data_IF_431972594339
#
_entry.id   IF_431972594339
#
_cell.length_a   1.000
_cell.length_b   1.000
_cell.length_c   1.000
_cell.angle_alpha   90.00
_cell.angle_beta   90.00
_cell.angle_gamma   90.00
#
_symmetry.space_group_name_H-M   'P 1'
#
loop_
_entity.id
_entity.type
_entity.pdbx_description
1 polymer ?
#
# COMPACT_ATOMS: atom_id res chain seq x y z
N UNK A 1 10.14 29.73 -5.71
CA UNK A 1 9.58 30.14 -4.28
C UNK A 1 10.16 29.22 -3.19
N UNK A 2 10.96 29.68 -2.94
CA UNK A 2 11.08 28.05 -1.33
C UNK A 2 10.14 28.59 -0.30
N UNK A 3 9.27 27.30 0.62
CA UNK A 3 8.71 27.32 1.86
C UNK A 3 9.56 27.88 2.55
N UNK A 4 9.52 28.16 3.82
CA UNK A 4 10.31 28.73 5.16
C UNK A 4 8.86 27.76 5.74
N UNK A 5 9.46 27.04 6.96
CA UNK A 5 9.01 26.60 8.33
C UNK A 5 9.14 27.18 9.61
N UNK A 6 8.82 27.75 10.57
CA UNK A 6 9.26 28.22 11.41
C UNK A 6 8.36 26.87 12.34
N UNK A 7 9.33 26.46 13.75
CA UNK A 7 9.21 25.78 14.53
C UNK A 7 10.51 25.94 15.59
N UNK A 8 9.94 25.84 16.95
CA UNK A 8 11.10 26.14 18.43
C UNK A 8 11.38 25.18 18.12
N UNK A 9 11.53 23.65 18.04
CA UNK A 9 12.20 22.85 18.08
C UNK A 9 11.93 21.66 16.33
N UNK A 10 13.67 21.87 16.26
CA UNK A 10 13.35 20.69 14.54
C UNK A 10 13.59 19.07 15.81
N UNK A 11 12.07 18.42 15.37
CA UNK A 11 12.58 16.80 16.04
C UNK A 11 12.53 15.80 14.58
N UNK A 12 12.71 14.33 14.41
CA UNK A 12 12.81 13.60 13.84
C UNK A 12 11.29 13.74 13.09
N UNK A 13 10.75 13.60 13.57
CA UNK A 13 9.11 13.61 13.54
C UNK A 13 8.44 15.25 12.90
N UNK A 14 8.81 16.25 13.11
CA UNK A 14 8.33 17.34 12.41
C UNK A 14 9.66 17.14 10.87
N UNK A 15 10.63 16.93 10.72
CA UNK A 15 11.24 16.69 9.56
C UNK A 15 10.61 15.64 9.01
N UNK A 16 9.97 14.42 8.99
CA UNK A 16 9.53 13.39 8.56
C UNK A 16 8.19 14.08 7.88
N UNK A 17 7.62 15.02 8.92
CA UNK A 17 5.56 15.28 8.63
C UNK A 17 5.77 16.40 7.58
N UNK A 18 7.23 17.29 7.47
CA UNK A 18 7.48 18.07 6.33
C UNK A 18 7.41 18.03 5.38
N UNK A 19 8.77 16.46 5.28
CA UNK A 19 9.22 15.94 4.17
C UNK A 19 7.55 15.38 3.20
N UNK A 20 6.92 14.73 3.88
CA UNK A 20 5.92 14.11 3.99
C UNK A 20 4.87 15.00 2.72
N UNK A 21 4.62 15.92 3.63
CA UNK A 21 4.02 17.17 3.12
C UNK A 21 4.79 17.75 1.61
N UNK A 22 5.96 18.16 1.36
CA UNK A 22 6.60 19.56 0.67
C UNK A 22 7.15 18.27 -0.33
N UNK A 23 8.11 17.36 0.28
CA UNK A 23 8.22 16.19 -1.36
C UNK A 23 7.78 15.17 -1.70
N UNK A 24 6.53 14.77 -1.06
CA UNK A 24 5.89 13.31 -1.29
C UNK A 24 4.69 13.34 -1.48
N UNK A 25 3.75 14.13 -1.13
CA UNK A 25 2.73 14.67 -1.51
C UNK A 25 2.74 15.99 -2.08
N UNK A 26 3.60 16.44 -1.96
CA UNK A 26 3.61 17.86 -2.91
C UNK A 26 5.26 18.06 -3.60
N UNK A 27 5.88 18.47 -4.61
CA UNK A 27 7.42 18.74 -5.06
C UNK A 27 7.73 20.15 -4.48
N UNK A 28 7.57 20.94 -3.68
CA UNK A 28 7.44 21.99 -3.20
C UNK A 28 9.40 22.41 -2.70
N UNK A 29 10.21 23.20 -2.98
CA UNK A 29 11.18 23.48 -2.48
C UNK A 29 11.15 24.15 -0.61
N UNK A 30 11.43 23.39 0.48
CA UNK A 30 10.98 24.08 1.98
C UNK A 30 12.60 24.15 2.48
N UNK A 31 12.20 24.78 3.75
CA UNK A 31 13.00 24.43 4.62
C UNK A 31 12.66 24.74 6.37
N UNK A 32 12.98 24.03 6.92
CA UNK A 32 12.46 24.50 8.53
C UNK A 32 13.49 24.87 9.43
N UNK A 33 13.34 25.73 9.78
CA UNK A 33 14.39 26.61 10.99
C UNK A 33 13.77 26.84 12.16
N UNK A 34 14.66 27.12 13.30
CA UNK A 34 13.84 27.34 14.07
C UNK A 34 14.35 28.80 14.75
N UNK A 35 15.06 29.47 14.07
CA UNK A 35 15.56 30.84 14.17
C UNK A 35 14.05 31.59 13.52
N UNK A 36 13.83 32.10 14.35
CA UNK A 36 13.44 33.79 14.14
C UNK A 36 13.61 34.74 13.05
N UNK A 37 14.87 35.07 13.70
CA UNK A 37 16.00 36.51 12.43
C UNK A 37 15.60 35.69 11.07
N UNK A 38 15.81 34.68 10.81
CA UNK A 38 15.43 33.58 9.34
C UNK A 38 14.43 33.98 8.70
N UNK A 39 13.34 34.61 9.69
CA UNK A 39 11.87 34.72 8.87
C UNK A 39 12.21 36.22 8.71
N UNK A 40 12.83 37.17 9.36
CA UNK A 40 12.70 38.82 8.23
C UNK A 40 13.19 38.64 7.23
N UNK A 41 14.17 37.67 6.85
CA UNK A 41 15.28 38.13 5.62
C UNK A 41 14.26 36.78 4.62
N UNK A 42 13.56 36.08 4.72
CA UNK A 42 12.77 35.11 4.00
C UNK A 42 11.50 35.91 2.96
N UNK A 43 11.86 35.92 1.61
CA UNK A 43 10.59 36.40 0.87
C UNK A 43 9.47 35.91 0.23
N UNK A 44 9.74 34.95 0.72
CA UNK A 44 8.74 33.22 0.49
C UNK A 44 7.82 32.95 1.10
N UNK A 45 6.55 31.86 0.73
CA UNK A 45 5.76 31.26 1.77
C UNK A 45 5.97 30.88 3.18
N UNK A 46 6.01 31.58 4.44
CA UNK A 46 6.14 31.15 5.98
C UNK A 46 5.32 30.19 6.08
N UNK A 47 5.49 29.38 6.49
CA UNK A 47 4.37 28.52 7.78
C UNK A 47 4.91 28.94 9.09
N UNK A 48 4.15 29.26 10.18
CA UNK A 48 4.37 29.46 11.55
C UNK A 48 3.88 28.13 12.28
N UNK A 49 4.88 27.11 12.51
CA UNK A 49 3.95 26.09 13.30
C UNK A 49 4.58 26.11 15.00
N UNK A 50 4.41 26.93 15.50
CA UNK A 50 4.39 27.42 16.75
C UNK A 50 3.22 27.72 17.74
N UNK A 51 3.12 28.12 18.84
CA UNK A 51 2.42 28.49 19.68
C UNK A 51 1.70 29.78 19.45
N UNK A 52 2.36 30.70 18.88
CA UNK A 52 2.42 31.95 18.80
C UNK A 52 2.26 32.60 17.57
N UNK A 53 1.33 32.94 17.14
CA UNK A 53 0.91 33.37 16.27
C UNK A 53 2.14 34.69 15.57
N UNK A 54 2.05 34.95 14.19
CA UNK A 54 3.20 35.55 14.07
C UNK A 54 2.77 35.91 12.46
N UNK A 55 3.27 37.88 12.47
CA UNK A 55 2.98 38.76 11.61
C UNK A 55 3.30 37.80 10.03
N UNK A 56 2.51 38.29 8.98
CA UNK A 56 2.87 37.92 7.30
C UNK A 56 3.00 36.20 7.56
N UNK A 57 3.08 35.65 8.36
CA UNK A 57 3.29 34.06 8.55
C UNK A 57 1.68 33.16 8.41
N UNK A 58 1.60 32.01 7.52
CA UNK A 58 0.43 31.19 7.69
C UNK A 58 0.77 30.19 8.80
N UNK A 59 0.04 30.76 10.02
CA UNK A 59 0.28 30.06 11.51
C UNK A 59 -0.76 28.44 11.80
N UNK A 60 -0.25 27.85 12.04
CA UNK A 60 -0.95 26.18 12.45
C UNK A 60 -0.35 26.19 13.57
N UNK A 61 -1.02 26.59 14.98
CA UNK A 61 -0.60 26.13 15.93
C UNK A 61 -0.39 24.45 16.27
N UNK A 62 0.62 23.63 17.07
CA UNK A 62 0.66 22.95 17.17
C UNK A 62 0.22 22.02 18.21
N UNK A 63 -0.05 20.55 18.02
CA UNK A 63 -0.13 19.98 19.10
C UNK A 63 1.20 19.19 19.43
N UNK A 64 1.10 18.59 20.71
CA UNK A 64 2.51 18.39 21.79
C UNK A 64 3.24 17.12 20.51
N UNK A 65 2.29 16.15 19.42
CA UNK A 65 2.61 14.31 19.33
C UNK A 65 4.02 15.00 18.19
N UNK A 66 3.93 15.63 17.58
CA UNK A 66 5.29 16.39 16.69
C UNK A 66 6.88 16.53 17.49
N UNK A 67 6.51 16.96 18.91
CA UNK A 67 7.84 17.75 19.79
C UNK A 67 8.07 16.07 20.62
N UNK A 68 7.45 15.02 20.81
CA UNK A 68 7.97 14.13 22.01
C UNK A 68 8.23 13.01 21.57
N UNK A 69 9.05 12.25 21.84
CA UNK A 69 9.41 11.03 21.63
C UNK A 69 8.45 9.79 22.47
N UNK A 70 9.16 9.06 21.98
CA UNK A 70 8.32 7.28 22.36
C UNK A 70 6.76 7.17 21.96
N UNK A 71 6.15 6.15 22.37
CA UNK A 71 4.61 5.93 22.38
C UNK A 71 4.16 6.46 23.52
N UNK A 72 2.57 6.68 23.43
CA UNK A 72 2.13 7.79 24.55
C UNK A 72 0.36 7.21 24.03
N UNK A 73 -0.13 6.25 25.22
CA UNK A 73 -1.93 6.11 24.49
C UNK A 73 -2.63 6.91 25.09
N UNK A 74 -2.01 8.36 25.05
CA UNK A 74 -3.19 9.79 24.95
C UNK A 74 -3.14 10.16 23.43
N UNK A 75 -4.24 9.51 22.58
CA UNK A 75 -4.61 10.32 21.96
C UNK A 75 -6.16 10.87 21.76
N UNK A 76 -5.78 12.15 21.22
CA UNK A 76 -7.09 12.80 21.52
C UNK A 76 -8.05 12.39 20.29
N UNK A 77 -8.89 13.22 21.30
CA UNK A 77 -10.32 12.68 20.35
C UNK A 77 -10.52 13.00 18.98
N UNK A 78 -11.36 12.37 18.12
CA UNK A 78 -11.60 12.62 16.67
C UNK A 78 -12.25 14.23 16.82
N UNK A 79 -11.83 14.70 15.25
CA UNK A 79 -12.15 16.46 15.09
C UNK A 79 -12.35 15.80 13.77
N UNK A 80 -13.68 16.41 13.64
CA UNK A 80 -13.89 17.08 12.19
C UNK A 80 -14.41 18.36 11.41
N UNK A 81 -13.55 18.57 10.14
CA UNK A 81 -14.06 19.85 10.34
C UNK A 81 -13.50 20.54 8.88
N UNK A 82 -14.64 20.95 7.50
CA UNK A 82 -14.31 21.06 6.41
C UNK A 82 -14.34 19.94 5.70
N UNK A 83 -15.15 19.07 5.86
CA UNK A 83 -15.20 17.47 5.53
C UNK A 83 -13.82 16.68 5.92
N UNK A 84 -12.72 17.44 6.59
CA UNK A 84 -11.70 16.48 7.02
C UNK A 84 -12.04 16.08 8.09
N UNK A 85 -10.94 14.85 8.94
CA UNK A 85 -11.53 14.27 9.76
C UNK A 85 -9.70 13.63 10.27
N UNK A 86 -9.82 14.72 11.62
CA UNK A 86 -8.27 14.32 12.16
C UNK A 86 -8.43 13.85 13.71
N UNK A 87 -7.41 14.07 13.92
CA UNK A 87 -7.44 13.88 16.18
C UNK A 87 -5.85 15.16 16.13
N UNK A 88 -5.99 15.64 17.81
CA UNK A 88 -5.09 16.78 18.50
C UNK A 88 -5.96 17.86 17.38
N UNK A 89 -7.00 18.10 18.77
CA UNK A 89 -8.12 19.15 18.52
C UNK A 89 -6.63 20.77 18.56
N UNK A 90 -7.41 21.69 17.90
CA UNK A 90 -6.44 23.04 18.39
C UNK A 90 -7.76 23.99 18.61
N UNK A 91 -7.66 24.80 19.53
CA UNK A 91 -8.71 25.60 19.50
C UNK A 91 -8.41 26.87 18.91
N UNK A 92 -6.99 27.37 19.11
CA UNK A 92 -6.57 28.56 18.30
C UNK A 92 -6.75 28.58 16.86
N UNK A 93 -6.95 27.47 15.68
CA UNK A 93 -5.96 27.95 15.10
C UNK A 93 -7.64 28.93 13.92
N UNK A 94 -7.43 29.39 13.25
CA UNK A 94 -8.50 30.01 12.82
C UNK A 94 -8.71 29.30 11.17
N UNK A 95 -8.23 28.30 10.68
CA UNK A 95 -7.98 27.66 9.52
C UNK A 95 -8.79 26.21 9.72
N UNK A 96 -8.55 25.79 10.17
CA UNK A 96 -8.83 24.04 11.07
C UNK A 96 -8.76 23.85 11.92
N UNK A 97 -9.92 23.15 12.77
CA UNK A 97 -9.92 22.50 14.32
C UNK A 97 -9.08 21.60 14.79
N UNK A 98 -7.89 21.09 14.18
CA UNK A 98 -6.79 20.08 14.55
C UNK A 98 -5.95 20.76 13.92
N UNK A 99 -4.73 19.84 14.54
CA UNK A 99 -3.29 19.80 14.03
C UNK A 99 -3.35 18.76 12.82
N UNK A 100 -3.21 19.29 11.33
CA UNK A 100 -3.35 18.26 10.29
C UNK A 100 -1.53 17.49 10.31
N UNK A 101 -0.79 17.94 11.02
CA UNK A 101 0.34 17.83 10.43
C UNK A 101 0.56 16.22 11.23
N UNK A 102 0.59 16.54 12.42
CA UNK A 102 0.41 15.68 13.68
C UNK A 102 -0.57 14.27 13.62
N UNK A 103 -1.99 14.90 12.90
CA UNK A 103 -2.70 13.95 12.48
C UNK A 103 -2.28 13.30 11.08
N UNK A 104 -1.70 13.42 10.24
CA UNK A 104 -0.90 13.02 9.29
C UNK A 104 0.11 12.09 9.78
N UNK A 105 0.73 12.43 10.69
CA UNK A 105 1.65 11.67 11.28
C UNK A 105 1.60 10.09 11.76
N UNK A 106 0.63 10.75 13.27
CA UNK A 106 -0.43 9.72 13.90
C UNK A 106 -0.88 8.52 12.88
N UNK A 107 -1.41 8.85 11.41
CA UNK A 107 -1.72 8.57 10.57
C UNK A 107 -0.71 7.37 9.85
N UNK A 108 0.36 8.10 8.94
CA UNK A 108 1.44 7.19 8.45
C UNK A 108 2.24 6.77 9.12
N UNK A 109 2.87 7.33 10.67
CA UNK A 109 3.58 5.79 10.84
C UNK A 109 2.75 5.24 11.47
N UNK A 110 1.44 4.56 11.27
CA UNK A 110 0.71 3.56 11.73
C UNK A 110 0.98 3.70 13.21
N UNK A 111 1.20 4.93 14.12
CA UNK A 111 1.00 5.21 15.99
C UNK A 111 -0.36 4.15 16.48
N UNK A 112 -1.30 3.59 16.06
CA UNK A 112 -1.97 3.15 16.27
C UNK A 112 -1.96 1.61 16.32
N UNK A 113 -1.08 0.90 15.60
CA UNK A 113 -0.37 -0.63 15.85
C UNK A 113 0.42 -1.05 16.94
N UNK A 114 1.29 0.49 17.56
CA UNK A 114 2.11 0.22 18.43
C UNK A 114 1.11 0.14 19.67
N UNK A 115 0.43 0.69 20.18
CA UNK A 115 -0.81 0.52 20.91
C UNK A 115 -1.58 -1.05 21.10
N UNK A 116 -1.90 -1.31 21.80
CA UNK A 116 -2.64 -2.18 22.39
C UNK A 116 -3.97 -2.62 21.19
N UNK A 117 -4.15 -3.45 20.51
CA UNK A 117 -4.83 -3.69 19.58
C UNK A 117 -5.88 -5.15 19.07
N UNK A 118 -6.34 -5.09 18.79
CA UNK A 118 -7.23 -6.97 18.24
C UNK A 118 -6.58 -6.83 17.28
N UNK A 119 -5.96 -8.24 16.92
CA UNK A 119 -5.53 -8.77 15.83
C UNK A 119 -6.37 -9.89 15.04
N UNK A 120 -6.46 -10.02 13.84
CA UNK A 120 -7.41 -11.11 13.16
C UNK A 120 -6.71 -12.86 13.46
N UNK A 121 -7.61 -13.42 13.11
CA UNK A 121 -6.60 -15.29 13.21
C UNK A 121 -5.40 -15.05 12.23
N UNK A 122 -4.59 -14.00 11.33
CA UNK A 122 -3.35 -14.04 10.56
C UNK A 122 -2.44 -13.49 11.67
N UNK A 123 -2.60 -12.81 12.97
CA UNK A 123 -2.00 -12.23 13.51
C UNK A 123 -2.13 -10.46 12.96
N UNK A 124 -2.80 -10.48 11.80
CA UNK A 124 -2.75 -9.10 11.33
C UNK A 124 -3.60 -7.99 11.88
N UNK A 125 -3.14 -6.52 12.23
CA UNK A 125 -4.04 -5.50 12.26
C UNK A 125 -5.77 -5.59 11.85
N UNK A 126 -6.53 -5.36 12.46
CA UNK A 126 -7.75 -5.43 11.81
C UNK A 126 -8.58 -4.12 11.69
N UNK A 127 -9.35 -4.08 10.00
CA UNK A 127 -9.54 -3.00 9.46
C UNK A 127 -10.62 -2.86 10.43
N UNK A 128 -11.61 -3.05 10.97
CA UNK A 128 -12.64 -2.31 11.80
C UNK A 128 -12.46 -1.64 13.27
N UNK A 129 -11.14 -2.36 13.50
CA UNK A 129 -10.67 -1.38 14.60
C UNK A 129 -9.95 0.07 14.20
N UNK A 130 -9.27 0.41 13.18
CA UNK A 130 -8.59 1.24 12.74
C UNK A 130 -9.47 2.76 12.90
N UNK A 131 -8.39 3.50 12.92
CA UNK A 131 -9.15 4.85 13.55
C UNK A 131 -9.86 5.12 12.20
N UNK A 132 -9.09 4.64 11.37
CA UNK A 132 -10.21 5.65 9.88
C UNK A 132 -11.62 4.96 9.50
N UNK A 133 -11.22 3.62 10.06
CA UNK A 133 -12.78 2.88 9.80
C UNK A 133 -13.57 3.40 10.76
N UNK A 134 -13.30 3.07 12.20
CA UNK A 134 -14.10 3.99 13.00
C UNK A 134 -14.61 5.20 13.06
N UNK A 135 -14.26 6.24 12.22
CA UNK A 135 -14.36 7.43 12.01
C UNK A 135 -14.56 7.54 10.33
N UNK A 136 -15.08 6.72 10.11
CA UNK A 136 -15.63 6.56 8.31
C UNK A 136 -15.38 7.10 7.14
N UNK A 137 -13.64 7.30 7.45
CA UNK A 137 -12.99 7.99 6.22
C UNK A 137 -11.76 6.86 5.81
N UNK A 138 -11.98 5.55 5.90
CA UNK A 138 -11.28 4.46 5.45
C UNK A 138 -10.94 4.75 3.56
N UNK A 139 -11.93 4.62 2.93
CA UNK A 139 -12.13 4.84 1.39
C UNK A 139 -11.42 6.55 1.22
N UNK A 140 -11.14 7.20 2.14
CA UNK A 140 -10.50 8.25 1.83
C UNK A 140 -8.97 8.40 2.38
N UNK A 141 -8.14 9.38 1.10
CA UNK A 141 -6.87 9.34 1.06
C UNK A 141 -6.59 10.42 1.96
N UNK A 142 -7.61 10.64 3.20
CA UNK A 142 -7.37 11.83 4.56
C UNK A 142 -6.42 12.72 4.12
N UNK A 143 -4.72 12.08 4.40
CA UNK A 143 -3.79 12.84 4.72
C UNK A 143 -3.42 13.47 3.05
N UNK A 144 -3.71 12.98 1.66
CA UNK A 144 -3.89 14.04 0.77
C UNK A 144 -4.70 15.23 0.85
N UNK A 145 -6.28 14.55 1.52
CA UNK A 145 -6.84 15.95 1.49
C UNK A 145 -6.27 17.08 2.29
N UNK A 146 -5.30 16.83 3.48
CA UNK A 146 -4.96 17.62 4.14
C UNK A 146 -3.84 18.49 3.33
N UNK A 147 -3.26 18.35 2.63
CA UNK A 147 -2.24 18.11 1.87
C UNK A 147 -2.70 19.37 1.03
N UNK A 148 -4.07 18.85 -0.05
CA UNK A 148 -4.81 20.05 -0.85
C UNK A 148 -5.23 21.11 -0.02
N UNK A 149 -5.75 20.90 1.26
CA UNK A 149 -6.45 22.09 1.84
C UNK A 149 -5.04 22.80 2.23
N UNK A 150 -4.22 22.46 3.37
CA UNK A 150 -2.62 23.17 3.24
C UNK A 150 -2.31 23.99 2.12
N UNK A 151 -2.46 23.30 0.77
CA UNK A 151 -1.62 24.12 -0.44
C UNK A 151 -2.73 25.11 -0.74
N UNK A 152 -4.21 25.08 -0.70
CA UNK A 152 -5.38 25.98 -0.92
C UNK A 152 -4.94 27.25 -0.49
N UNK A 153 -4.43 27.21 1.30
CA UNK A 153 -3.94 28.17 2.17
C UNK A 153 -2.60 28.93 1.82
N UNK A 154 -1.32 28.15 1.84
CA UNK A 154 -0.51 29.33 1.39
C UNK A 154 -1.04 29.75 -0.15
N UNK A 155 -1.94 29.48 -1.45
CA UNK A 155 -1.86 29.83 -2.49
C UNK A 155 -2.96 30.97 -2.37
N UNK A 156 -3.52 30.97 -1.49
CA UNK A 156 -4.25 32.11 -1.26
C UNK A 156 -3.47 33.03 -0.74
N UNK A 157 -2.92 32.85 0.63
CA UNK A 157 -1.67 34.14 1.67
C UNK A 157 -0.88 34.68 0.61
N UNK A 158 -0.18 33.90 -0.50
CA UNK A 158 0.66 33.92 -0.79
C UNK A 158 0.42 34.09 -2.28
N UNK A 159 -0.49 35.29 -3.19
CA UNK A 159 -0.79 35.68 -4.27
C UNK A 159 0.74 35.22 -5.36
N UNK A 160 0.42 34.24 -6.04
CA UNK A 160 1.86 34.09 -7.18
C UNK A 160 2.56 32.82 -6.41
N UNK A 161 2.46 32.50 -5.56
CA UNK A 161 3.32 30.73 -5.40
C UNK A 161 2.25 30.44 -5.45
N UNK A 162 2.67 28.83 -6.43
CA UNK A 162 1.80 28.01 -6.91
C UNK A 162 2.43 26.12 -6.07
N UNK A 163 1.35 25.98 -5.62
CA UNK A 163 2.11 24.70 -5.23
C UNK A 163 2.43 23.41 -6.03
N UNK A 164 3.68 22.95 -6.46
CA UNK A 164 3.90 21.91 -7.56
C UNK A 164 2.88 20.62 -6.86
N UNK A 165 1.78 20.33 -7.36
CA UNK A 165 0.90 18.75 -7.47
C UNK A 165 1.87 17.56 -7.67
N UNK A 166 1.79 16.51 -7.36
CA UNK A 166 1.86 15.51 -7.95
C UNK A 166 0.69 14.91 -9.09
N UNK A 167 1.03 14.08 -10.02
CA UNK A 167 0.46 13.77 -11.53
C UNK A 167 -0.54 12.21 -10.93
N UNK A 168 -1.67 12.24 -11.28
CA UNK A 168 -2.02 10.71 -10.96
C UNK A 168 -1.45 9.70 -11.75
N UNK A 169 -1.21 8.42 -10.86
CA UNK A 169 -0.64 6.89 -11.53
C UNK A 169 -1.54 6.07 -11.04
N UNK A 170 -1.52 5.21 -11.79
CA UNK A 170 -1.56 3.97 -12.09
C UNK A 170 -0.85 2.71 -12.10
N UNK A 171 -1.17 1.95 -10.88
CA UNK A 171 -0.22 0.70 -10.67
C UNK A 171 -1.19 -0.55 -10.57
N UNK A 172 -0.88 -1.01 -11.72
CA UNK A 172 -1.64 -2.72 -11.06
C UNK A 172 -0.74 -3.51 -10.85
N UNK A 173 -0.71 -4.36 -9.63
CA UNK A 173 -0.11 -5.76 -9.15
C UNK A 173 -0.34 -6.72 -8.68
N UNK A 174 0.16 -7.54 -9.08
CA UNK A 174 -0.26 -9.13 -9.44
C UNK A 174 0.40 -10.30 -8.50
N UNK A 175 0.11 -11.04 -7.36
CA UNK A 175 0.47 -11.93 -6.27
C UNK A 175 0.21 -12.90 -7.22
N UNK A 176 1.37 -14.02 -7.49
CA UNK A 176 1.68 -15.26 -7.89
C UNK A 176 1.85 -15.99 -6.80
N UNK A 177 0.70 -16.67 -6.02
CA UNK A 177 1.11 -17.63 -5.02
C UNK A 177 1.05 -19.22 -5.85
N UNK A 178 0.19 -19.15 -6.65
CA UNK A 178 0.32 -20.41 -7.62
C UNK A 178 0.28 -19.93 -8.95
N UNK A 179 1.37 -20.74 -9.64
CA UNK A 179 1.42 -19.79 -11.19
C UNK A 179 0.48 -21.01 -12.08
N UNK A 180 0.02 -22.07 -11.58
CA UNK A 180 -0.93 -23.01 -12.07
C UNK A 180 -1.69 -23.84 -11.22
N UNK A 181 -3.21 -24.00 -11.36
CA UNK A 181 -4.04 -24.81 -10.89
C UNK A 181 -4.05 -26.12 -10.95
N UNK A 182 -3.15 -26.81 -12.13
CA UNK A 182 -2.92 -28.11 -12.04
C UNK A 182 -1.81 -28.31 -12.77
N UNK A 183 -1.44 -27.55 -13.96
CA UNK A 183 0.57 -28.19 -14.94
C UNK A 183 0.94 -27.70 -13.48
N UNK A 184 2.70 -28.20 -13.52
CA UNK A 184 3.82 -27.88 -13.12
C UNK A 184 4.09 -28.25 -11.38
N UNK A 185 2.48 -28.90 -10.91
CA UNK A 185 2.38 -29.34 -9.67
C UNK A 185 3.35 -29.92 -9.33
N UNK A 186 4.09 -31.24 -10.14
CA UNK A 186 4.52 -32.65 -9.53
C UNK A 186 3.87 -33.58 -9.41
N UNK A 187 4.32 -35.03 -9.45
CA UNK A 187 3.28 -36.16 -9.62
C UNK A 187 2.24 -36.29 -8.58
N UNK A 188 3.42 -36.39 -7.10
CA UNK A 188 2.45 -36.63 -6.07
C UNK A 188 1.41 -35.46 -5.68
N UNK A 189 1.64 -34.38 -6.09
CA UNK A 189 0.37 -33.46 -5.90
C UNK A 189 -0.61 -33.39 -7.10
N UNK A 190 -0.67 -33.59 -8.20
CA UNK A 190 -0.90 -33.94 -9.02
C UNK A 190 -1.62 -35.28 -8.41
N UNK A 191 -1.35 -36.78 -8.46
CA UNK A 191 -2.52 -37.59 -7.93
C UNK A 191 -3.17 -37.57 -6.65
N UNK A 192 -2.53 -36.77 -5.38
CA UNK A 192 -2.98 -36.90 -4.33
C UNK A 192 -4.79 -35.16 -4.43
N UNK A 193 -4.50 -34.44 -5.32
CA UNK A 193 -5.85 -33.73 -5.91
C UNK A 193 -6.66 -34.32 -6.40
N UNK A 194 -6.25 -35.86 -7.15
CA UNK A 194 -6.92 -36.71 -8.43
C UNK A 194 -7.51 -37.35 -7.70
N UNK A 195 -7.62 -38.07 -6.11
CA UNK A 195 -7.57 -38.77 -5.24
C UNK A 195 -8.67 -37.86 -4.49
N UNK A 196 -8.08 -36.67 -3.94
CA UNK A 196 -9.27 -35.90 -3.28
C UNK A 196 -10.61 -35.50 -4.23
N UNK A 197 -10.09 -35.37 -5.36
CA UNK A 197 -11.76 -35.14 -6.07
C UNK A 197 -12.03 -36.15 -6.36
N UNK A 198 -11.91 -37.65 -6.11
CA UNK A 198 -12.74 -38.39 -6.35
C UNK A 198 -13.58 -39.04 -4.46
N UNK A 199 -12.63 -38.61 -3.71
CA UNK A 199 -13.12 -38.82 -2.31
C UNK A 199 -14.13 -37.65 -2.16
N UNK A 200 -14.18 -36.82 -2.38
CA UNK A 200 -15.74 -36.02 -2.14
C UNK A 200 -16.02 -35.39 -3.46
N UNK A 201 -16.28 -36.06 -4.68
CA UNK A 201 -17.44 -36.55 -5.57
C UNK A 201 -17.24 -34.97 -6.35
N UNK A 202 -16.27 -34.64 -6.34
CA UNK A 202 -15.99 -33.30 -7.51
C UNK A 202 -15.83 -33.58 -8.41
N UNK A 203 -16.85 -34.68 -9.61
CA UNK A 203 -16.59 -34.65 -10.84
C UNK A 203 -15.87 -34.07 -11.77
N UNK A 204 -16.94 -32.74 -11.68
CA UNK A 204 -16.40 -32.14 -12.35
C UNK A 204 -14.60 -30.84 -12.41
N UNK A 205 -14.17 -30.91 -11.23
CA UNK A 205 -13.14 -30.81 -11.21
C UNK A 205 -12.00 -31.78 -11.42
N UNK A 206 -12.53 -33.05 -11.23
CA UNK A 206 -11.56 -34.30 -11.93
C UNK A 206 -11.42 -34.06 -13.78
N UNK A 207 -12.22 -33.97 -14.34
CA UNK A 207 -12.51 -34.20 -15.84
C UNK A 207 -11.91 -32.76 -16.49
N UNK A 208 -12.21 -31.84 -15.35
CA UNK A 208 -11.39 -30.29 -15.72
C UNK A 208 -9.94 -30.73 -15.46
N UNK A 209 -9.67 -31.13 -14.17
CA UNK A 209 -7.91 -31.31 -13.92
C UNK A 209 -7.07 -32.52 -15.21
N UNK A 210 -8.26 -33.50 -15.68
CA UNK A 210 -7.62 -34.02 -16.99
C UNK A 210 -7.20 -33.33 -17.99
N UNK A 211 -8.24 -32.83 -18.19
CA UNK A 211 -8.52 -31.81 -19.39
C UNK A 211 -7.47 -31.00 -19.62
N UNK A 212 -6.73 -30.54 -18.36
CA UNK A 212 -5.65 -29.81 -18.19
C UNK A 212 -4.22 -30.31 -18.63
N UNK A 213 -4.40 -31.56 -17.97
CA UNK A 213 -3.13 -32.22 -17.98
C UNK A 213 -2.94 -33.09 -19.37
N UNK A 214 -4.14 -33.11 -19.97
CA UNK A 214 -3.80 -33.64 -21.12
C UNK A 214 -3.43 -32.80 -22.16
N UNK A 215 -3.76 -31.15 -22.09
CA UNK A 215 -3.79 -30.13 -22.90
C UNK A 215 -4.81 -29.88 -23.62
N UNK A 216 -5.68 -30.85 -23.78
CA UNK A 216 -6.97 -30.36 -24.49
C UNK A 216 -7.61 -29.13 -23.79
N UNK A 217 -7.62 -28.41 -22.58
CA UNK A 217 -7.65 -26.96 -22.03
C UNK A 217 -6.57 -26.37 -21.42
N UNK A 218 -6.86 -25.19 -21.49
CA UNK A 218 -5.51 -24.22 -20.70
C UNK A 218 -5.63 -24.31 -19.29
N UNK A 219 -4.81 -24.17 -18.38
CA UNK A 219 -4.47 -24.05 -17.44
C UNK A 219 -5.38 -22.86 -16.95
N UNK A 220 -6.25 -22.46 -16.23
CA UNK A 220 -6.90 -21.37 -15.78
C UNK A 220 -6.77 -19.88 -14.71
N UNK A 221 -4.65 -20.77 -14.11
CA UNK A 221 -4.11 -19.73 -13.51
C UNK A 221 -2.99 -18.99 -14.61
N UNK A 222 -2.61 -19.91 -15.75
CA UNK A 222 -2.16 -19.61 -16.76
C UNK A 222 -2.73 -18.54 -17.76
N UNK A 223 -3.00 -17.14 -17.40
CA UNK A 223 -3.46 -16.08 -17.64
C UNK A 223 -2.14 -15.11 -18.42
N UNK A 224 -1.07 -15.36 -18.41
CA UNK A 224 -0.04 -14.51 -18.20
C UNK A 224 0.01 -13.60 -19.70
N UNK A 225 -0.51 -14.28 -20.65
CA UNK A 225 -0.89 -13.85 -22.38
C UNK A 225 -1.93 -12.68 -22.41
N UNK A 226 -2.90 -13.25 -21.46
CA UNK A 226 -3.71 -12.26 -21.85
C UNK A 226 -3.96 -10.94 -20.35
N UNK A 227 -3.04 -10.77 -19.40
CA UNK A 227 -2.49 -10.19 -18.17
C UNK A 227 -1.50 -8.84 -19.29
N UNK A 228 -0.41 -9.59 -20.03
CA UNK A 228 0.32 -9.15 -20.93
C UNK A 228 -0.38 -7.96 -22.24
N UNK A 229 -1.26 -8.50 -22.50
CA UNK A 229 -1.95 -8.23 -23.70
C UNK A 229 -2.84 -6.61 -23.20
N UNK A 230 -3.67 -6.88 -22.11
CA UNK A 230 -3.97 -5.93 -21.24
C UNK A 230 -3.13 -5.12 -21.04
N UNK A 231 -1.98 -4.98 -20.40
CA UNK A 231 -1.02 -4.46 -20.21
C UNK A 231 -0.34 -3.56 -21.51
N UNK A 232 -0.35 -4.50 -22.29
CA UNK A 232 -0.03 -3.76 -24.19
C UNK A 232 -0.98 -2.10 -24.46
N UNK A 233 -2.33 -3.04 -24.75
CA UNK A 233 -3.42 -2.25 -24.73
C UNK A 233 -3.63 -1.17 -24.10
N UNK A 234 -3.67 -0.82 -22.83
CA UNK A 234 -4.21 0.26 -22.09
C UNK A 234 -3.07 1.06 -21.45
N UNK A 235 -1.41 0.13 -21.93
CA UNK A 235 -0.28 1.06 -21.69
C UNK A 235 -0.31 1.18 -19.93
N UNK A 236 -0.56 0.42 -19.03
CA UNK A 236 -0.24 0.48 -17.57
C UNK A 236 0.62 -0.51 -17.24
N UNK A 237 1.42 -0.33 -16.14
CA UNK A 237 2.77 -0.14 -15.18
C UNK A 237 2.39 -1.53 -14.42
N UNK A 238 3.05 -3.09 -14.58
CA UNK A 238 2.58 -3.55 -13.74
C UNK A 238 3.71 -4.14 -12.66
N UNK A 239 3.64 -4.76 -11.85
CA UNK A 239 4.58 -5.22 -10.61
C UNK A 239 3.68 -7.00 -10.46
N UNK A 240 5.10 -7.82 -10.33
CA UNK A 240 4.54 -9.05 -10.41
C UNK A 240 5.06 -9.68 -9.10
N UNK A 241 4.41 -9.98 -8.32
CA UNK A 241 5.27 -10.81 -6.68
C UNK A 241 5.41 -12.00 -6.84
N UNK A 242 6.12 -12.80 -6.65
CA UNK A 242 6.67 -14.18 -6.91
C UNK A 242 6.53 -15.38 -5.27
N UNK A 243 5.40 -15.79 -4.97
CA UNK A 243 5.96 -17.00 -3.46
C UNK A 243 6.85 -18.18 -4.15
N UNK A 244 8.06 -17.66 -3.69
CA UNK A 244 9.22 -18.72 -3.66
C UNK A 244 9.71 -19.92 -2.92
N UNK A 245 8.36 -19.93 -1.82
CA UNK A 245 8.54 -20.67 -0.76
C UNK A 245 8.80 -21.96 -1.00
N UNK A 246 9.23 -22.69 0.15
CA UNK A 246 9.12 -24.38 -0.04
C UNK A 246 7.95 -24.46 0.52
N UNK A 247 7.17 -25.61 0.03
CA UNK A 247 6.41 -26.66 -0.11
C UNK A 247 5.70 -26.55 1.83
N UNK A 248 4.32 -26.17 1.86
CA UNK A 248 3.85 -26.15 3.17
C UNK A 248 2.44 -25.70 3.79
N UNK A 249 1.74 -25.63 4.73
CA UNK A 249 0.50 -25.93 5.08
C UNK A 249 -0.52 -24.28 4.36
N UNK A 250 0.41 -23.26 3.98
CA UNK A 250 -0.36 -22.08 3.89
C UNK A 250 0.45 -21.37 2.29
N UNK A 251 1.81 -22.43 2.01
CA UNK A 251 2.78 -21.81 1.03
C UNK A 251 2.63 -22.85 0.03
N UNK A 252 1.85 -22.81 -1.44
CA UNK A 252 1.53 -24.22 -2.14
C UNK A 252 1.82 -23.73 -3.62
N UNK A 253 3.36 -23.53 -3.75
CA UNK A 253 3.54 -22.66 -4.88
C UNK A 253 4.38 -24.07 -5.89
N UNK A 254 4.12 -23.68 -7.27
CA UNK A 254 5.46 -24.33 -7.66
C UNK A 254 6.72 -24.86 -7.16
N UNK A 255 7.46 -26.10 -7.47
CA UNK A 255 8.84 -25.70 -6.70
C UNK A 255 9.82 -24.78 -7.28
N UNK A 256 10.44 -24.26 -7.07
CA UNK A 256 11.24 -23.24 -7.54
C UNK A 256 12.34 -24.06 -8.25
N UNK A 257 12.60 -25.29 -8.26
CA UNK A 257 13.43 -25.98 -9.40
C UNK A 257 12.86 -26.37 -10.58
N UNK A 258 11.44 -26.29 -10.79
CA UNK A 258 10.52 -26.37 -11.60
C UNK A 258 10.85 -25.35 -13.00
N UNK A 259 11.67 -25.83 -14.27
CA UNK A 259 12.05 -25.28 -15.30
C UNK A 259 11.06 -24.06 -15.69
N UNK A 260 10.11 -24.73 -15.85
CA UNK A 260 9.10 -23.66 -16.44
C UNK A 260 8.48 -22.65 -15.45
N UNK A 261 8.58 -23.11 -14.38
CA UNK A 261 8.15 -21.90 -13.01
C UNK A 261 9.46 -20.99 -13.30
N UNK A 262 10.39 -21.38 -13.32
CA UNK A 262 11.95 -20.00 -13.48
C UNK A 262 11.36 -19.44 -14.86
N UNK A 263 11.53 -20.15 -16.21
CA UNK A 263 10.91 -19.21 -17.06
C UNK A 263 10.08 -18.50 -17.14
N UNK A 264 9.26 -18.74 -16.66
CA UNK A 264 7.81 -17.84 -16.47
C UNK A 264 8.23 -16.31 -16.14
N UNK A 265 8.90 -16.65 -14.90
CA UNK A 265 9.52 -15.73 -13.87
C UNK A 265 10.45 -14.59 -14.99
N UNK A 266 11.36 -15.30 -15.31
CA UNK A 266 12.25 -14.80 -16.78
C UNK A 266 11.34 -13.79 -17.72
N UNK A 267 10.37 -14.65 -18.47
CA UNK A 267 9.30 -14.26 -19.28
C UNK A 267 8.91 -12.74 -19.18
N UNK A 268 8.14 -12.73 -17.31
CA UNK A 268 7.59 -11.68 -16.76
C UNK A 268 8.92 -10.69 -16.72
N UNK A 269 9.97 -10.82 -15.80
CA UNK A 269 10.52 -9.54 -15.92
C UNK A 269 10.91 -9.43 -17.13
N UNK A 270 11.04 -9.76 -18.30
CA UNK A 270 11.11 -8.83 -19.79
C UNK A 270 10.51 -7.64 -20.06
N UNK A 271 8.81 -7.80 -19.32
CA UNK A 271 8.38 -6.91 -19.89
C UNK A 271 7.84 -5.96 -18.73
N UNK A 272 7.83 -6.70 -17.43
CA UNK A 272 7.01 -5.90 -16.01
C UNK A 272 8.23 -6.05 -14.70
N UNK A 273 8.17 -5.21 -13.71
CA UNK A 273 8.67 -5.26 -12.36
C UNK A 273 8.57 -6.58 -12.20
N UNK A 274 9.55 -7.11 -11.28
CA UNK A 274 9.53 -8.41 -10.24
C UNK A 274 9.69 -7.92 -9.12
N UNK A 275 8.78 -8.88 -8.02
CA UNK A 275 9.49 -8.50 -6.73
C UNK A 275 8.71 -9.82 -5.79
N UNK A 276 9.35 -9.85 -5.15
CA UNK A 276 9.46 -11.24 -3.79
C UNK A 276 8.40 -11.38 -3.20
N UNK A 277 7.25 -12.44 -2.92
CA UNK A 277 6.19 -12.53 -2.39
C UNK A 277 6.84 -13.34 -1.17
N UNK A 278 6.97 -12.71 -0.03
CA UNK A 278 7.84 -13.56 1.17
C UNK A 278 6.58 -14.44 1.60
N UNK A 279 7.15 -16.16 1.80
CA UNK A 279 6.08 -16.91 2.51
C UNK A 279 5.85 -16.45 3.92
N UNK A 280 4.06 -17.03 3.94
CA UNK A 280 3.87 -17.12 5.36
C UNK A 280 4.53 -17.92 6.41
N UNK A 281 5.30 -18.70 6.03
CA UNK A 281 6.46 -19.67 6.80
C UNK A 281 7.64 -18.67 7.04
N UNK A 282 8.07 -17.54 6.13
CA UNK A 282 8.99 -16.91 6.97
C UNK A 282 8.71 -15.71 8.12
N UNK A 283 7.49 -15.48 7.97
CA UNK A 283 7.20 -14.23 9.14
C UNK A 283 7.89 -14.92 10.55
N UNK A 284 7.61 -16.16 10.89
CA UNK A 284 8.40 -16.76 12.11
C UNK A 284 9.85 -17.11 11.59
N UNK A 285 10.41 -16.66 10.61
CA UNK A 285 11.06 -18.27 9.98
C UNK A 285 12.40 -16.77 8.97
N UNK A 286 13.18 -15.88 9.84
CA UNK A 286 14.25 -14.96 9.02
C UNK A 286 15.70 -15.00 7.83
N UNK A 287 15.69 -16.74 8.25
CA UNK A 287 16.44 -17.87 7.43
C UNK A 287 15.93 -17.81 5.84
N UNK A 288 14.44 -17.90 5.99
CA UNK A 288 13.52 -18.25 4.89
C UNK A 288 13.57 -17.18 3.83
N UNK A 289 13.11 -16.16 4.76
CA UNK A 289 12.90 -14.79 3.57
C UNK A 289 14.09 -14.85 2.95
N UNK A 290 15.83 -14.53 3.17
CA UNK A 290 16.58 -14.63 3.29
C UNK A 290 17.28 -15.84 1.59
N UNK A 291 16.79 -16.75 1.80
CA UNK A 291 16.43 -18.07 1.12
C UNK A 291 15.57 -17.74 -0.15
N UNK A 292 14.43 -16.95 0.18
CA UNK A 292 13.60 -16.41 -1.13
C UNK A 292 13.92 -15.75 -1.65
N UNK A 293 14.56 -14.55 -1.33
CA UNK A 293 15.30 -13.56 -1.83
C UNK A 293 16.31 -13.95 -2.89
N UNK A 294 17.12 -14.56 -2.25
CA UNK A 294 18.37 -15.59 -3.11
C UNK A 294 17.82 -16.28 -4.05
N UNK A 295 16.31 -17.02 -4.39
CA UNK A 295 15.60 -17.82 -5.48
C UNK A 295 15.67 -16.82 -6.39
N UNK A 296 14.51 -15.60 -6.08
CA UNK A 296 14.32 -14.68 -6.64
C UNK A 296 15.31 -14.42 -7.81
N UNK A 297 16.42 -13.05 -7.10
CA UNK A 297 17.76 -12.74 -7.67
C UNK A 297 18.56 -14.29 -8.50
N UNK A 298 18.66 -15.41 -8.32
CA UNK A 298 18.93 -16.31 -8.69
C UNK A 298 18.11 -16.66 -10.14
N UNK A 299 17.12 -16.49 -10.31
CA UNK A 299 16.08 -16.79 -11.53
C UNK A 299 16.25 -15.41 -12.33
N UNK A 300 16.27 -13.99 -11.75
CA UNK A 300 15.78 -12.79 -12.79
C UNK A 300 17.02 -12.68 -12.85
N UNK A 301 18.55 -12.91 -12.06
CA UNK A 301 19.57 -12.20 -12.41
C UNK A 301 19.82 -10.75 -12.02
N UNK A 302 18.73 -9.96 -11.21
CA UNK A 302 18.94 -9.10 -10.54
C UNK A 302 19.00 -9.22 -8.92
N UNK A 303 19.23 -8.28 -8.34
CA UNK A 303 18.81 -7.84 -6.75
C UNK A 303 17.24 -7.31 -6.28
N UNK A 304 16.72 -8.33 -5.89
CA UNK A 304 15.26 -8.01 -5.21
C UNK A 304 15.19 -6.40 -4.52
N UNK A 305 14.35 -5.58 -5.19
CA UNK A 305 14.29 -4.75 -4.04
C UNK A 305 12.91 -4.48 -3.74
N UNK A 306 12.22 -4.80 -4.04
CA UNK A 306 10.68 -4.67 -4.19
C UNK A 306 9.65 -6.00 -3.03
N UNK A 307 8.77 -5.66 -2.38
CA UNK A 307 8.39 -6.64 -1.46
C UNK A 307 6.88 -6.66 -1.53
N UNK A 308 6.34 -7.62 -1.44
CA UNK A 308 5.02 -7.66 -0.73
C UNK A 308 4.77 -9.13 0.47
N UNK A 309 4.16 -9.19 1.28
CA UNK A 309 4.15 -10.00 1.99
C UNK A 309 2.95 -11.18 2.02
N UNK A 310 3.51 -12.17 1.62
CA UNK A 310 1.78 -13.25 1.41
C UNK A 310 0.80 -13.14 2.97
N UNK A 311 -0.27 -13.06 2.40
CA UNK A 311 -1.50 -12.90 3.45
C UNK A 311 -1.65 -11.50 3.91
N UNK A 312 -0.78 -10.27 3.53
CA UNK A 312 -0.45 -9.35 4.00
C UNK A 312 -0.20 -9.10 4.99
N UNK A 313 0.32 -10.43 5.59
CA UNK A 313 1.15 -10.41 7.24
C UNK A 313 2.38 -9.33 7.66
N UNK A 314 1.84 -8.33 8.63
CA UNK A 314 2.27 -6.97 8.53
C UNK A 314 2.40 -6.70 9.98
N UNK A 315 3.80 -6.89 10.79
CA UNK A 315 3.86 -6.49 12.34
C UNK A 315 4.78 -5.69 12.22
N UNK A 316 4.58 -4.85 12.48
CA UNK A 316 5.71 -3.22 12.78
C UNK A 316 6.17 -3.41 14.29
N UNK A 317 7.54 -2.91 14.07
CA UNK A 317 8.33 -2.44 13.15
C UNK A 317 9.17 -3.89 12.39
N UNK A 318 8.92 -4.90 13.34
CA UNK A 318 9.76 -5.72 13.03
C UNK A 318 9.60 -6.38 11.52
N UNK A 319 8.92 -6.30 10.87
CA UNK A 319 8.45 -6.85 9.59
C UNK A 319 9.24 -6.15 8.68
N UNK A 320 9.07 -4.60 8.79
CA UNK A 320 10.17 -3.69 7.95
C UNK A 320 11.61 -3.43 8.45
N UNK A 321 12.05 -3.60 9.60
CA UNK A 321 13.03 -3.92 9.72
C UNK A 321 13.85 -4.82 9.14
N UNK A 322 13.15 -6.05 9.01
CA UNK A 322 13.65 -7.14 8.60
C UNK A 322 13.78 -6.97 6.90
N UNK A 323 12.83 -6.45 6.28
CA UNK A 323 13.07 -5.87 4.70
C UNK A 323 14.31 -4.92 5.09
N UNK A 324 14.54 -4.12 5.45
CA UNK A 324 15.92 -2.93 5.33
C UNK A 324 17.18 -3.90 5.49
N UNK A 325 17.11 -4.60 6.39
CA UNK A 325 17.79 -5.87 6.63
C UNK A 325 18.48 -6.42 5.40
N UNK A 326 17.54 -6.69 4.66
CA UNK A 326 17.78 -7.31 3.35
C UNK A 326 17.63 -6.24 2.35
N UNK A 327 18.07 -5.71 2.01
CA UNK A 327 18.19 -4.79 0.99
C UNK A 327 16.82 -4.11 0.03
N UNK A 328 15.52 -4.62 0.23
CA UNK A 328 14.28 -4.51 -0.06
C UNK A 328 14.24 -2.49 0.42
N UNK A 329 13.96 -1.92 -0.68
CA UNK A 329 13.89 -0.85 -0.54
C UNK A 329 12.39 -0.28 -1.07
N UNK A 330 11.48 -0.93 -1.71
CA UNK A 330 10.57 -0.93 -1.52
C UNK A 330 9.22 -1.87 -0.81
N UNK A 331 8.43 -1.80 -0.11
CA UNK A 331 7.38 -2.50 0.26
C UNK A 331 5.69 -2.15 0.29
N UNK A 332 5.03 -3.37 -0.80
CA UNK A 332 3.50 -2.75 -1.48
C UNK A 332 2.41 -3.80 -0.74
N UNK A 333 2.94 -4.09 0.92
CA UNK A 333 1.89 -5.09 2.10
C UNK A 333 1.37 -3.54 2.65
N UNK A 334 1.28 -2.26 2.49
CA UNK A 334 0.33 -1.10 3.59
C UNK A 334 -1.00 -1.36 2.52
N UNK A 335 -2.07 -1.97 3.16
CA UNK A 335 -3.34 -2.07 2.83
C UNK A 335 -3.86 -2.71 4.26
N UNK A 336 -5.07 -3.11 4.12
CA UNK A 336 -6.24 -4.49 4.49
C UNK A 336 -6.66 -5.56 3.82
N UNK A 337 -6.53 -6.78 4.41
CA UNK A 337 -7.08 -7.49 3.79
C UNK A 337 -8.45 -8.02 4.31
N UNK A 338 -8.88 -7.25 4.83
CA UNK A 338 -10.46 -7.28 5.11
C UNK A 338 -11.40 -6.41 4.42
N UNK A 339 -10.44 -5.24 4.01
CA UNK A 339 -11.51 -4.00 3.32
C UNK A 339 -10.78 -3.31 2.87
N UNK A 340 -11.52 -2.63 1.65
CA UNK A 340 -10.94 -1.61 0.55
C UNK A 340 -10.89 0.01 1.28
N UNK A 341 -9.58 0.45 0.95
CA UNK A 341 -9.55 1.95 1.43
C UNK A 341 -8.23 1.87 1.82
N UNK A 342 -7.53 2.98 2.50
CA UNK A 342 -6.32 3.24 2.98
C UNK A 342 -5.61 3.24 4.32
N UNK A 343 -5.26 1.97 4.43
CA UNK A 343 -4.59 1.34 5.37
C UNK A 343 -4.05 2.78 6.47
N UNK A 344 -2.82 3.73 5.33
CA UNK A 344 -2.41 4.22 6.20
C UNK A 344 -2.91 5.83 5.66
N UNK A 345 -4.19 6.48 5.48
CA UNK A 345 -5.23 6.83 5.13
C UNK A 345 -4.32 8.09 3.72
N UNK A 346 -3.73 7.50 3.23
CA UNK A 346 -2.81 8.48 2.21
C UNK A 346 -2.66 6.94 0.58
N UNK A 347 -2.62 7.97 -0.77
CA UNK A 347 -2.48 6.84 -1.55
C UNK A 347 -1.26 7.49 -2.60
N UNK A 348 -0.40 8.12 -1.86
CA UNK A 348 1.64 8.01 -2.33
C UNK A 348 2.14 7.65 -1.94
N UNK A 349 3.27 7.05 -2.57
CA UNK A 349 4.24 6.34 -1.53
C UNK A 349 5.45 7.36 -0.49
N UNK A 350 5.70 6.78 0.70
CA UNK A 350 6.07 7.43 2.20
C UNK A 350 7.28 6.45 2.31
N UNK A 351 8.12 7.28 2.83
CA UNK A 351 8.94 6.64 3.92
C UNK A 351 8.30 5.89 5.31
N UNK A 352 9.10 4.87 5.85
CA UNK A 352 8.73 4.20 6.47
C UNK A 352 9.46 5.15 7.92
N UNK A 353 8.82 5.54 8.85
CA UNK A 353 8.98 5.94 10.08
C UNK A 353 9.54 4.71 10.87
N UNK A 354 10.66 4.53 11.66
CA UNK A 354 10.53 3.75 12.40
C UNK A 354 10.09 4.15 14.46
N UNK A 355 9.27 3.71 14.46
CA UNK A 355 8.65 5.05 15.62
C UNK A 355 9.48 4.57 16.82
N UNK A 356 9.89 3.27 17.56
CA UNK A 356 10.35 2.73 18.02
C UNK A 356 11.90 3.34 18.41
N UNK A 357 12.59 3.88 17.40
CA UNK A 357 13.76 4.55 17.03
C UNK A 357 13.87 5.58 16.72
N UNK A 358 12.83 6.51 16.43
CA UNK A 358 12.62 7.90 16.46
C UNK A 358 12.99 8.35 14.62
N UNK A 359 13.32 7.40 13.93
CA UNK A 359 13.84 7.32 12.75
C UNK A 359 13.02 7.07 11.28
N UNK A 360 13.78 8.11 10.44
CA UNK A 360 13.20 8.08 8.95
C UNK A 360 14.04 6.67 8.51
N UNK A 361 13.28 6.17 8.02
CA UNK A 361 13.72 4.79 7.25
C UNK A 361 14.03 5.25 5.62
N UNK A 362 14.81 4.78 4.57
CA UNK A 362 15.05 4.22 3.09
C UNK A 362 14.21 3.98 2.38
N UNK A 363 13.16 2.56 3.59
CA UNK A 363 12.21 1.87 2.72
C UNK A 363 10.52 2.34 2.32
N UNK A 364 10.55 2.53 1.56
CA UNK A 364 9.19 2.93 0.92
C UNK A 364 8.05 2.31 0.79
N UNK A 365 7.21 2.74 1.44
CA UNK A 365 5.76 2.18 1.42
C UNK A 365 4.92 2.41 0.57
N UNK A 366 4.57 1.48 -0.41
CA UNK A 366 3.35 1.59 -1.33
C UNK A 366 2.07 0.88 -0.87
N UNK A 367 1.31 2.41 -0.17
CA UNK A 367 -0.03 1.87 0.01
C UNK A 367 -1.21 1.16 -1.16
N UNK A 368 -1.39 -0.07 -0.74
CA UNK A 368 -3.17 -0.34 -2.03
C UNK A 368 -3.90 -0.18 -1.62
N UNK A 369 -5.17 0.25 -3.03
CA UNK A 369 -6.33 0.91 -2.34
C UNK A 369 -7.46 -0.20 -1.93
N UNK A 370 -7.25 -1.02 -3.17
CA UNK A 370 -8.20 -2.90 -2.82
C UNK A 370 -7.45 -3.78 -3.20
N UNK A 371 -7.93 -5.01 -2.75
CA UNK A 371 -7.44 -6.06 -3.27
C UNK A 371 -8.71 -6.95 -3.64
N UNK A 372 -9.05 -8.01 -4.70
CA UNK A 372 -10.11 -8.28 -5.09
C UNK A 372 -10.35 -9.82 -3.87
N UNK A 373 -9.29 -10.20 -3.31
CA UNK A 373 -9.98 -11.34 -2.22
C UNK A 373 -10.56 -9.81 -1.48
N UNK A 374 -10.29 -9.54 -0.87
CA UNK A 374 -10.68 -8.28 0.08
C UNK A 374 -12.16 -8.09 -0.46
N UNK A 375 -12.92 -7.60 -1.32
CA UNK A 375 -14.25 -7.52 -2.06
C UNK A 375 -14.96 -8.50 -1.89
N UNK A 376 -14.52 -9.61 -2.89
CA UNK A 376 -15.13 -11.44 -2.96
C UNK A 376 -14.95 -11.96 -1.51
N UNK A 377 -14.15 -11.87 -0.88
CA UNK A 377 -14.13 -12.98 0.44
C UNK A 377 -14.95 -12.23 1.55
N UNK A 378 -14.22 -11.30 1.91
CA UNK A 378 -14.80 -10.89 3.22
C UNK A 378 -15.76 -9.80 3.36
N UNK A 379 -15.45 -8.33 2.06
CA UNK A 379 -16.82 -7.92 2.08
C UNK A 379 -18.23 -8.52 1.01
N UNK A 380 -17.89 -9.67 0.78
CA UNK A 380 -18.94 -10.65 0.22
C UNK A 380 -19.61 -9.89 -1.22
N UNK A 381 -18.97 -8.93 -1.76
CA UNK A 381 -19.08 -8.51 -3.21
C UNK A 381 -19.51 -9.05 -4.45
N UNK A 382 -20.79 -8.83 -5.31
CA UNK A 382 -21.04 -9.54 -6.24
C UNK A 382 -19.64 -8.71 -6.99
N UNK A 383 -19.72 -8.99 -8.78
CA UNK A 383 -18.76 -8.49 -9.68
C UNK A 383 -19.65 -6.71 -10.16
N UNK A 384 -20.64 -6.54 -9.58
CA UNK A 384 -21.30 -5.09 -9.65
C UNK A 384 -20.89 -3.79 -9.23
N UNK A 385 -21.11 -4.81 -7.39
CA UNK A 385 -20.73 -4.30 -6.26
C UNK A 385 -19.54 -3.64 -6.40
N UNK A 386 -18.28 -5.21 -6.82
CA UNK A 386 -17.15 -4.68 -6.78
C UNK A 386 -16.41 -3.58 -7.50
N UNK A 387 -17.73 -3.32 -8.95
CA UNK A 387 -17.23 -2.27 -10.11
C UNK A 387 -17.43 -0.97 -9.06
N UNK A 388 -18.62 -0.51 -8.31
CA UNK A 388 -18.63 0.40 -7.60
C UNK A 388 -18.16 1.06 -6.61
N UNK A 389 -17.24 -0.01 -6.18
CA UNK A 389 -16.40 0.23 -4.79
C UNK A 389 -15.23 0.89 -5.49
N UNK A 390 -14.67 0.17 -6.58
CA UNK A 390 -13.66 0.24 -7.44
C UNK A 390 -13.64 1.56 -7.74
N UNK A 391 -15.13 2.56 -8.41
CA UNK A 391 -15.09 3.49 -9.15
C UNK A 391 -14.54 4.44 -8.34
N UNK A 392 -15.22 4.26 -6.73
CA UNK A 392 -15.50 5.19 -5.44
C UNK A 392 -13.75 5.71 -5.23
N UNK A 393 -13.01 4.73 -5.19
CA UNK A 393 -11.81 4.60 -4.64
C UNK A 393 -10.57 5.37 -6.11
N UNK A 394 -10.85 4.65 -7.19
CA UNK A 394 -10.22 5.57 -8.21
C UNK A 394 -10.67 6.94 -8.31
N UNK A 395 -11.96 7.40 -8.20
CA UNK A 395 -12.29 8.54 -7.82
C UNK A 395 -11.85 9.82 -7.19
N UNK A 396 -11.56 8.90 -5.53
CA UNK A 396 -11.27 9.57 -4.47
C UNK A 396 -9.70 9.91 -4.81
N UNK A 397 -8.72 8.93 -5.64
CA UNK A 397 -7.04 9.12 -5.90
C UNK A 397 -7.11 9.98 -6.88
N UNK A 398 -7.87 10.24 -8.18
CA UNK A 398 -8.08 11.25 -8.80
C UNK A 398 -7.97 12.74 -8.37
N UNK A 399 -8.87 12.76 -7.59
CA UNK A 399 -9.19 13.74 -6.80
C UNK A 399 -8.12 14.82 -5.97
N UNK A 400 -7.07 14.04 -5.88
CA UNK A 400 -5.77 14.39 -5.09
C UNK A 400 -4.55 14.14 -5.97
N UNK A 401 -4.49 13.58 -7.12
CA UNK A 401 -3.67 13.19 -8.17
C UNK A 401 -2.56 11.72 -7.63
N UNK A 402 -3.28 11.22 -6.67
CA UNK A 402 -2.56 10.18 -5.54
C UNK A 402 -2.25 9.32 -6.89
N UNK A 403 -1.65 7.63 -6.44
CA UNK A 403 -1.09 6.96 -7.17
C UNK A 403 -2.19 5.62 -7.07
N UNK A 404 -2.69 5.20 -7.32
CA UNK A 404 -4.00 3.91 -7.29
C UNK A 404 -3.25 2.65 -7.87
N UNK A 405 -3.35 1.84 -6.55
CA UNK A 405 -2.75 0.97 -6.63
C UNK A 405 -3.66 -0.82 -6.58
N UNK A 406 -3.86 -1.39 -7.48
CA UNK A 406 -4.53 -2.55 -7.21
C UNK A 406 -3.94 -3.53 -7.13
N UNK A 407 -4.27 -4.37 -6.66
CA UNK A 407 -3.84 -6.17 -5.56
C UNK A 407 -4.50 -6.83 -6.35
N UNK A 408 -4.27 -8.06 -7.02
CA UNK A 408 -4.72 -8.94 -7.90
C UNK A 408 -3.87 -10.14 -7.61
N UNK A 409 -4.57 -11.15 -7.76
CA UNK A 409 -4.07 -12.84 -7.83
C UNK A 409 -4.11 -12.88 -9.41
N UNK A 410 -3.18 -13.96 -10.22
CA UNK A 410 -3.73 -14.26 -11.51
C UNK A 410 -5.09 -15.28 -10.81
N UNK A 411 -5.13 -16.09 -10.09
CA UNK A 411 -6.17 -16.91 -10.23
C UNK A 411 -7.49 -16.47 -10.09
N UNK A 412 -7.81 -14.91 -9.47
CA UNK A 412 -8.95 -14.22 -10.04
C UNK A 412 -9.14 -13.60 -11.01
N UNK A 413 -8.49 -13.55 -11.74
CA UNK A 413 -8.54 -13.20 -13.14
C UNK A 413 -9.07 -14.22 -14.27
N UNK A 414 -8.89 -15.99 -13.87
CA UNK A 414 -9.38 -16.48 -14.35
C UNK A 414 -10.50 -16.73 -14.82
N UNK A 415 -11.47 -15.89 -14.26
CA UNK A 415 -13.00 -16.49 -14.30
C UNK A 415 -13.74 -17.93 -14.59
N UNK A 416 -13.10 -18.52 -13.33
CA UNK A 416 -13.72 -19.99 -13.27
C UNK A 416 -13.87 -20.06 -11.94
N UNK A 417 -14.81 -20.98 -11.59
CA UNK A 417 -15.55 -21.41 -10.31
C UNK A 417 -15.94 -20.56 -9.16
N UNK A 418 -15.50 -19.55 -8.12
CA UNK A 418 -15.72 -19.02 -7.63
C UNK A 418 -15.32 -17.81 -7.95
N UNK A 419 -14.72 -16.94 -9.12
CA UNK A 419 -14.56 -16.14 -9.91
C UNK A 419 -14.76 -15.67 -10.94
N UNK A 420 -15.75 -16.25 -11.60
CA UNK A 420 -17.25 -16.33 -12.25
C UNK A 420 -17.81 -14.67 -12.16
N UNK A 421 -17.22 -13.56 -13.61
CA UNK A 421 -17.43 -12.65 -13.46
C UNK A 421 -16.61 -11.80 -13.18
N UNK A 422 -15.16 -12.21 -12.91
CA UNK A 422 -13.83 -11.45 -11.59
C UNK A 422 -12.75 -10.89 -12.96
N UNK A 423 -12.91 -11.39 -14.22
CA UNK A 423 -11.86 -10.88 -14.63
C UNK A 423 -12.89 -9.35 -15.71
N UNK A 424 -14.03 -9.57 -15.46
CA UNK A 424 -14.85 -8.15 -16.06
C UNK A 424 -14.42 -7.01 -14.89
N UNK A 425 -14.49 -7.30 -13.66
CA UNK A 425 -14.17 -6.58 -12.08
C UNK A 425 -12.83 -5.77 -13.03
N UNK A 426 -12.04 -6.75 -13.11
CA UNK A 426 -10.47 -7.08 -13.10
C UNK A 426 -10.60 -5.78 -14.81
N UNK A 427 -10.89 -6.05 -15.95
CA UNK A 427 -11.08 -4.84 -16.77
C UNK A 427 -11.67 -3.57 -17.00
N UNK A 428 -12.63 -3.59 -15.94
CA UNK A 428 -13.01 -2.44 -15.64
C UNK A 428 -12.42 -1.40 -14.37
N UNK A 429 -11.78 -2.04 -13.61
CA UNK A 429 -11.09 -1.45 -13.07
C UNK A 429 -9.69 -0.66 -13.73
N UNK A 430 -9.14 -1.89 -14.43
CA UNK A 430 -7.97 -1.00 -15.81
C UNK A 430 -8.40 0.03 -16.57
N UNK A 431 -9.65 -0.11 -17.06
CA UNK A 431 -10.27 1.14 -17.51
C UNK A 431 -10.49 2.28 -17.09
N UNK A 432 -11.25 2.32 -15.83
CA UNK A 432 -11.54 3.06 -15.03
C UNK A 432 -10.54 3.95 -14.35
N UNK A 433 -9.22 3.37 -14.20
CA UNK A 433 -7.87 3.55 -13.45
C UNK A 433 -6.96 4.33 -14.46
N UNK A 434 -7.22 4.00 -15.72
CA UNK A 434 -6.32 4.49 -17.11
C UNK A 434 -7.00 5.90 -17.56
N UNK A 435 -8.59 6.00 -18.01
CA UNK A 435 -9.01 6.78 -18.25
C UNK A 435 -8.74 8.16 -17.69
#
# INVERSE_FOLDING_TARGET
MKILIYTPQITARIRYTFSLFFTHLGKSDYSITSDLEALAFHQGPIINYSQTELENSLWLPPARLLFETGISDDVSEVVTDKDLVGVFATRKNPHIKFDIFASAFFLVSRYEEYLPHLRDQYNRFSAQYSFAFKNGFLQKPMINYYAEFLYSLLEEKYPGFNVKRNKYRFLNTIDIDNAWAYKEKGVVRTIGGTIKDIITGNFKNLVFRINVLLGKKRDPYDNYEYLKNLKKKYKFKSIYFFLLADYGLNDKNVPVWNKKFRSLIQSISDYAQVGIHPSFGSNSRPEKFKKEIKRLNSITKFETDKSRQHFLILNLPETYRRLIDNEILEDYTMGFASEAGFRASICVPFPFYDLDHEEITTLMLHPFAMMEASLKYYMKLDPDQACEVIHNLVCEVKKVNGKFIGLWHNETVSDVGLWIGWRKVYEYMISEAVE
#
